data_IF_675836758716
#
_entry.id   IF_675836758716
#
_cell.length_a   1.000
_cell.length_b   1.000
_cell.length_c   1.000
_cell.angle_alpha   90.00
_cell.angle_beta   90.00
_cell.angle_gamma   90.00
#
_symmetry.space_group_name_H-M   'P 1'
#
loop_
_entity.id
_entity.type
_entity.pdbx_description
1 polymer ?
#
# COMPACT_ATOMS: atom_id res chain seq x y z
N UNK A 1 -7.19 -56.76 -2.65
CA UNK A 1 -7.91 -55.93 -2.47
C UNK A 1 -7.34 -54.25 -1.69
N UNK A 2 -6.43 -53.67 -2.90
CA UNK A 2 -5.81 -52.55 -2.36
C UNK A 2 -5.87 -51.19 -2.61
N UNK A 3 -7.02 -51.09 -3.21
CA UNK A 3 -7.25 -49.58 -4.32
C UNK A 3 -8.11 -48.49 -3.11
N UNK A 4 -8.91 -49.38 -2.42
CA UNK A 4 -9.79 -48.25 -1.31
C UNK A 4 -8.75 -47.70 -0.26
N UNK A 5 -7.58 -47.98 0.63
CA UNK A 5 -6.99 -47.57 1.20
C UNK A 5 -6.37 -46.01 0.72
N UNK A 6 -5.84 -45.98 -0.13
CA UNK A 6 -4.97 -45.14 -0.94
C UNK A 6 -6.17 -43.80 -1.25
N UNK A 7 -7.10 -43.91 -1.67
CA UNK A 7 -8.18 -42.61 -1.41
C UNK A 7 -8.38 -41.74 -0.50
N UNK A 8 -8.35 -42.28 0.72
CA UNK A 8 -8.43 -42.16 1.97
C UNK A 8 -7.72 -41.40 2.75
N UNK A 9 -6.35 -41.36 2.04
CA UNK A 9 -4.86 -40.92 2.69
C UNK A 9 -5.15 -39.71 1.37
N UNK A 10 -5.40 -39.66 0.23
CA UNK A 10 -5.57 -38.18 -0.59
C UNK A 10 -7.27 -37.51 -0.21
N UNK A 11 -7.62 -37.92 0.19
CA UNK A 11 -8.67 -37.16 1.20
C UNK A 11 -8.19 -36.56 2.03
N UNK A 12 -7.39 -37.10 3.30
CA UNK A 12 -7.12 -36.81 4.21
C UNK A 12 -5.37 -35.52 3.84
N UNK A 13 -4.77 -36.04 2.95
CA UNK A 13 -3.77 -34.89 2.87
C UNK A 13 -4.41 -33.66 2.16
N UNK A 14 -5.67 -33.75 1.43
CA UNK A 14 -6.37 -32.72 0.72
C UNK A 14 -7.08 -31.78 1.97
N UNK A 15 -7.55 -32.48 3.52
CA UNK A 15 -7.88 -31.66 4.23
C UNK A 15 -7.13 -30.98 5.01
N UNK A 16 -5.76 -31.53 5.22
CA UNK A 16 -4.65 -31.19 5.75
C UNK A 16 -4.35 -30.04 5.37
N UNK A 17 -3.90 -30.05 4.02
CA UNK A 17 -3.75 -28.82 3.01
C UNK A 17 -4.44 -27.78 3.40
N UNK A 18 -5.90 -27.78 3.09
CA UNK A 18 -6.97 -27.03 3.06
C UNK A 18 -7.10 -26.66 4.28
N UNK A 19 -6.56 -27.36 5.58
CA UNK A 19 -6.41 -26.35 7.04
C UNK A 19 -5.15 -25.81 7.08
N UNK A 20 -4.09 -26.13 6.20
CA UNK A 20 -2.61 -25.42 6.42
C UNK A 20 -3.23 -23.86 5.55
N UNK A 21 -3.75 -24.19 4.78
CA UNK A 21 -4.43 -22.92 3.94
C UNK A 21 -4.66 -21.60 4.70
N UNK A 22 -6.28 -22.32 5.15
CA UNK A 22 -6.49 -21.66 6.10
C UNK A 22 -6.39 -20.80 7.55
N UNK A 23 -5.31 -21.40 8.14
CA UNK A 23 -4.52 -21.07 9.34
C UNK A 23 -3.41 -20.10 8.67
N UNK A 24 -2.55 -20.64 7.38
CA UNK A 24 -1.92 -19.00 7.09
C UNK A 24 -2.29 -18.52 5.84
N UNK A 25 -3.82 -18.33 6.14
CA UNK A 25 -4.25 -16.78 5.27
C UNK A 25 -4.22 -16.13 6.13
N UNK A 26 -3.43 -14.69 5.27
CA UNK A 26 -3.13 -13.74 6.10
C UNK A 26 -4.38 -12.77 6.18
N UNK A 27 -4.00 -12.20 8.24
CA UNK A 27 -5.10 -11.48 8.16
C UNK A 27 -5.17 -9.95 7.48
N UNK A 28 -6.10 -9.33 7.88
CA UNK A 28 -6.32 -7.91 7.15
C UNK A 28 -5.10 -7.20 7.40
N UNK A 29 -4.48 -6.53 8.18
CA UNK A 29 -3.73 -6.15 8.28
C UNK A 29 -2.30 -6.82 8.08
N UNK A 30 -2.10 -7.79 7.95
CA UNK A 30 -0.83 -8.02 7.29
C UNK A 30 -1.07 -7.84 5.92
N UNK A 31 -2.11 -8.03 5.77
CA UNK A 31 -2.30 -7.83 3.83
C UNK A 31 -2.19 -6.29 3.55
N UNK A 32 -2.65 -5.06 4.42
CA UNK A 32 -2.44 -3.78 4.28
C UNK A 32 -1.45 -3.50 4.63
N UNK A 33 -0.29 -3.97 5.39
CA UNK A 33 1.32 -3.91 5.30
C UNK A 33 1.71 -3.92 4.13
N UNK A 34 1.52 -5.37 3.54
CA UNK A 34 1.84 -5.51 2.09
C UNK A 34 1.53 -4.70 0.87
N UNK A 35 0.03 -3.79 0.73
CA UNK A 35 -0.23 -2.96 -0.12
C UNK A 35 0.39 -1.70 0.78
N UNK A 36 0.72 -1.32 1.75
CA UNK A 36 1.63 -0.09 1.96
C UNK A 36 3.18 -0.12 1.60
N UNK A 37 3.59 -1.83 1.95
CA UNK A 37 5.32 -2.15 1.38
C UNK A 37 5.16 -2.04 -0.14
N UNK A 38 4.51 -2.85 -0.91
CA UNK A 38 4.14 -2.72 -2.11
C UNK A 38 3.93 -1.43 -3.02
N UNK A 39 3.26 -0.40 -2.26
CA UNK A 39 3.26 1.32 -3.15
C UNK A 39 4.54 1.24 -2.62
N UNK A 40 5.13 1.51 -1.52
CA UNK A 40 6.46 2.18 -1.27
C UNK A 40 7.65 1.75 -2.28
N UNK A 41 7.67 0.44 -2.79
CA UNK A 41 8.79 -0.12 -3.70
C UNK A 41 8.27 0.41 -5.08
N UNK A 42 7.15 0.76 -5.69
CA UNK A 42 6.61 1.17 -6.51
C UNK A 42 7.00 2.60 -6.46
N UNK A 43 6.25 3.22 -5.70
CA UNK A 43 7.45 4.80 -5.73
C UNK A 43 8.69 5.19 -5.47
N UNK A 44 9.73 4.15 -5.30
CA UNK A 44 11.02 4.18 -4.74
C UNK A 44 11.49 4.06 -6.44
N UNK A 45 11.35 2.76 -7.05
CA UNK A 45 11.34 2.42 -8.49
C UNK A 45 10.73 3.11 -9.59
N UNK A 46 9.84 4.33 -9.36
CA UNK A 46 8.94 5.00 -9.96
C UNK A 46 7.77 4.04 -11.12
N UNK A 47 7.79 3.07 -10.68
CA UNK A 47 6.82 2.26 -11.49
C UNK A 47 5.63 2.54 -11.08
N UNK A 48 5.22 3.05 -12.47
CA UNK A 48 3.70 3.83 -12.07
C UNK A 48 2.97 2.70 -12.54
N UNK A 49 2.85 1.81 -13.36
CA UNK A 49 1.66 0.51 -13.12
C UNK A 49 1.56 -0.56 -12.03
N UNK A 50 2.93 -0.78 -11.40
CA UNK A 50 2.93 -1.03 -9.99
C UNK A 50 2.21 -0.65 -8.95
N UNK A 51 2.31 1.08 -8.93
CA UNK A 51 1.90 1.80 -7.85
C UNK A 51 0.29 1.35 -8.21
N UNK A 52 -0.44 1.52 -9.32
CA UNK A 52 -1.72 1.79 -9.83
C UNK A 52 -2.30 0.69 -9.20
N UNK A 53 -1.75 -0.95 -9.05
CA UNK A 53 -2.12 -1.88 -8.55
C UNK A 53 -2.59 -1.96 -6.98
N UNK A 54 -1.98 -1.01 -6.39
CA UNK A 54 -2.51 -0.79 -5.15
C UNK A 54 -3.32 0.50 -4.88
N UNK A 55 -4.14 1.10 -6.07
CA UNK A 55 -5.20 2.45 -5.56
C UNK A 55 -6.21 1.85 -6.73
N UNK A 56 -6.95 2.43 -6.08
CA UNK A 56 -8.53 1.93 -6.36
C UNK A 56 -8.97 3.06 -7.46
N UNK A 57 -9.54 2.25 -8.47
CA UNK A 57 -10.38 2.89 -9.63
C UNK A 57 -11.78 3.97 -8.72
N UNK A 58 -11.96 4.14 -7.77
CA UNK A 58 -12.68 4.70 -6.63
C UNK A 58 -12.18 6.11 -6.24
N UNK A 59 -10.06 5.98 -6.03
CA UNK A 59 -9.57 6.55 -5.78
C UNK A 59 -10.19 8.24 -5.30
N UNK A 60 -10.35 9.12 -4.43
CA UNK A 60 -10.73 10.18 -4.68
C UNK A 60 -10.12 11.09 -3.18
N UNK A 61 -9.02 12.21 -3.20
CA UNK A 61 -8.63 12.82 -2.23
C UNK A 61 -9.25 14.06 -2.00
N UNK A 62 -8.90 14.95 -0.54
CA UNK A 62 -9.02 16.14 -0.31
C UNK A 62 -8.51 17.10 -1.14
N UNK A 63 -6.90 16.52 -1.89
CA UNK A 63 -6.56 17.67 -2.83
C UNK A 63 -7.02 17.81 -4.30
N UNK A 64 -8.54 17.12 -4.16
CA UNK A 64 -9.05 17.42 -5.59
C UNK A 64 -8.60 15.85 -6.62
N UNK A 65 -7.31 15.14 -6.14
CA UNK A 65 -6.86 14.04 -6.89
C UNK A 65 -8.03 13.51 -7.43
N UNK A 66 -8.20 12.76 -8.45
CA UNK A 66 -9.41 11.26 -8.70
C UNK A 66 -8.30 10.55 -9.02
N UNK A 67 -8.42 8.78 -9.33
CA UNK A 67 -7.87 8.37 -9.69
C UNK A 67 -6.58 8.44 -11.35
N UNK A 68 -7.23 8.90 -12.00
CA UNK A 68 -6.67 9.40 -13.78
C UNK A 68 -5.90 10.87 -13.36
N UNK A 69 -6.65 11.41 -12.34
CA UNK A 69 -5.09 13.04 -11.87
C UNK A 69 -4.29 12.75 -11.53
N UNK A 70 -4.78 11.24 -10.40
CA UNK A 70 -3.33 10.96 -9.34
C UNK A 70 -2.58 10.47 -10.51
N UNK A 71 -3.23 9.17 -11.76
CA UNK A 71 -2.23 8.78 -12.56
C UNK A 71 -1.44 9.70 -13.14
N UNK A 72 -1.80 10.92 -13.91
CA UNK A 72 -0.93 11.88 -14.62
C UNK A 72 -0.05 12.17 -14.17
N UNK A 73 -0.39 13.15 -12.97
CA UNK A 73 0.53 13.77 -11.60
C UNK A 73 1.60 12.70 -11.51
N UNK A 74 1.56 11.67 -10.99
CA UNK A 74 2.25 10.59 -10.80
C UNK A 74 3.37 10.21 -12.25
N UNK A 75 2.96 10.14 -13.29
CA UNK A 75 3.68 10.24 -14.73
C UNK A 75 4.25 11.14 -14.61
N UNK A 76 4.30 12.26 -14.29
CA UNK A 76 5.07 13.79 -14.44
C UNK A 76 6.35 13.63 -13.20
N UNK A 77 5.58 13.63 -12.35
CA UNK A 77 6.65 13.53 -10.82
C UNK A 77 7.98 12.58 -11.13
N UNK A 78 7.07 11.24 -11.56
CA UNK A 78 8.41 9.84 -12.04
C UNK A 78 9.56 10.41 -13.55
N UNK A 79 8.75 10.92 -14.21
CA UNK A 79 9.49 11.88 -15.42
C UNK A 79 10.70 12.34 -14.77
N UNK A 80 10.31 13.30 -14.01
CA UNK A 80 11.24 14.64 -13.12
C UNK A 80 12.15 14.20 -12.69
N UNK A 81 12.18 13.36 -11.45
CA UNK A 81 12.64 12.90 -10.67
C UNK A 81 13.68 11.88 -10.86
N UNK A 82 15.11 12.25 -10.56
CA UNK A 82 16.53 11.16 -10.80
C UNK A 82 15.81 9.98 -9.50
N UNK A 83 15.35 10.14 -8.27
CA UNK A 83 15.52 9.01 -7.34
C UNK A 83 14.27 9.66 -6.48
N UNK A 84 14.23 8.70 -5.43
CA UNK A 84 12.85 8.64 -4.96
C UNK A 84 13.20 7.81 -3.28
N UNK A 85 13.57 8.77 -2.13
CA UNK A 85 13.91 7.50 -0.92
C UNK A 85 12.61 7.80 -0.04
N UNK A 86 12.03 7.21 0.54
CA UNK A 86 11.25 7.44 1.39
C UNK A 86 11.63 6.49 3.38
N UNK A 87 11.09 7.24 3.58
CA UNK A 87 11.83 7.05 5.14
C UNK A 87 10.08 6.55 5.83
N UNK A 88 9.34 5.70 6.09
CA UNK A 88 8.41 5.69 6.90
C UNK A 88 8.03 5.05 8.08
N UNK A 89 7.54 5.10 8.86
CA UNK A 89 7.01 4.80 10.45
C UNK A 89 5.53 4.55 10.18
N UNK A 90 5.01 3.16 10.59
CA UNK A 90 3.84 2.67 10.66
C UNK A 90 3.17 3.07 11.80
N UNK A 91 2.59 3.61 12.62
CA UNK A 91 1.85 3.82 13.72
C UNK A 91 1.14 2.97 14.08
N UNK A 92 -0.01 2.84 13.26
CA UNK A 92 -1.55 1.84 13.52
C UNK A 92 -2.03 1.41 12.46
N UNK A 93 -2.71 0.23 12.39
CA UNK A 93 -3.45 0.07 11.18
C UNK A 93 -5.32 -0.71 12.23
N UNK A 94 -5.99 -0.02 11.28
CA UNK A 94 -7.36 -0.52 12.48
C UNK A 94 -7.86 -0.51 10.95
N UNK A 95 -8.95 -2.02 11.55
CA UNK A 95 -9.43 -2.52 10.22
C UNK A 95 -11.14 -2.34 10.38
N UNK A 96 -12.22 -1.69 10.17
CA UNK A 96 -13.66 -2.06 10.06
C UNK A 96 -14.10 -3.23 8.92
N UNK A 97 -14.13 -4.26 8.63
CA UNK A 97 -14.67 -5.52 8.10
C UNK A 97 -14.30 -4.95 6.66
N UNK A 98 -15.03 -3.95 5.66
CA UNK A 98 -14.94 -4.09 4.48
C UNK A 98 -13.95 -2.50 4.07
N UNK A 99 -13.49 -1.71 5.25
CA UNK A 99 -12.52 -0.73 5.77
C UNK A 99 -11.56 -0.25 6.15
N UNK A 100 -10.67 0.03 5.70
CA UNK A 100 -9.32 0.18 7.24
C UNK A 100 -8.81 1.34 7.05
N UNK A 101 -8.30 1.97 7.92
CA UNK A 101 -7.15 3.29 8.21
C UNK A 101 -5.80 2.66 8.67
N UNK A 102 -4.94 3.22 8.10
CA UNK A 102 -3.44 3.44 8.67
C UNK A 102 -3.17 4.88 8.67
N UNK A 103 -2.40 4.51 10.36
CA UNK A 103 -1.38 5.88 10.19
C UNK A 103 -0.25 5.78 10.00
N UNK A 104 0.50 6.55 9.32
CA UNK A 104 2.31 6.53 9.29
C UNK A 104 2.76 8.14 9.30
N UNK A 105 3.81 8.00 10.03
CA UNK A 105 4.93 9.27 9.90
C UNK A 105 5.79 9.21 8.38
N UNK A 106 6.07 9.94 7.53
CA UNK A 106 6.46 9.62 6.61
C UNK A 106 7.53 10.99 6.07
N UNK A 107 8.77 10.65 5.61
CA UNK A 107 9.88 11.59 5.26
C UNK A 107 10.16 10.98 3.37
N UNK A 108 10.20 12.09 3.10
CA UNK A 108 10.20 11.44 1.20
C UNK A 108 11.35 12.76 0.78
N UNK A 109 12.53 11.97 0.23
CA UNK A 109 13.53 12.89 0.09
C UNK A 109 13.24 12.25 -2.00
N UNK A 110 13.61 13.28 -2.53
CA UNK A 110 14.26 13.30 -4.08
C UNK A 110 14.71 14.14 -4.71
N UNK A 111 15.63 13.43 -5.90
CA UNK A 111 16.87 14.52 -6.69
C UNK A 111 15.88 14.74 -7.73
N UNK A 112 16.25 16.13 -8.35
CA UNK A 112 15.89 16.21 -9.47
C UNK A 112 17.55 17.46 -10.66
N UNK A 113 18.11 16.28 -11.00
CA UNK A 113 19.32 17.43 -11.55
C UNK A 113 20.14 16.69 -10.40
N UNK A 114 20.67 17.70 -9.96
CA UNK A 114 22.31 17.46 -8.69
C UNK A 114 21.55 18.07 -7.26
N UNK A 115 20.28 18.64 -7.44
CA UNK A 115 19.45 18.41 -6.30
C UNK A 115 18.72 17.70 -5.91
N UNK A 116 18.77 17.41 -4.25
CA UNK A 116 18.50 16.11 -3.40
C UNK A 116 17.64 17.33 -2.39
N UNK A 117 16.79 16.96 -2.16
CA UNK A 117 15.59 17.74 -1.26
C UNK A 117 14.74 16.92 -0.28
N UNK A 118 14.38 17.47 0.33
CA UNK A 118 13.16 16.72 1.20
C UNK A 118 11.76 17.70 0.54
N UNK A 119 10.69 16.30 -0.03
CA UNK A 119 9.76 16.88 -0.89
C UNK A 119 8.23 17.15 0.33
N UNK A 120 8.38 15.61 1.25
CA UNK A 120 7.30 15.97 2.49
C UNK A 120 7.99 15.78 3.37
N UNK A 121 7.67 15.85 4.43
CA UNK A 121 8.61 16.31 5.79
C UNK A 121 9.96 17.44 5.88
N UNK A 122 10.51 17.16 7.01
CA UNK A 122 12.34 17.07 6.35
C UNK A 122 13.05 16.85 7.73
N UNK A 123 14.14 16.78 8.05
CA UNK A 123 15.22 16.42 8.54
C UNK A 123 14.66 16.10 9.82
N UNK A 124 13.96 17.38 10.62
CA UNK A 124 13.42 16.92 11.70
C UNK A 124 12.20 16.54 11.90
N UNK A 125 11.18 17.17 11.48
CA UNK A 125 10.24 16.54 11.39
C UNK A 125 9.60 15.79 10.23
N UNK A 126 8.58 14.49 10.98
CA UNK A 126 8.02 13.57 10.30
C UNK A 126 6.38 14.50 9.42
N UNK A 127 6.25 14.21 8.13
CA UNK A 127 4.75 14.47 7.99
C UNK A 127 3.97 13.02 8.26
N UNK A 128 2.98 13.23 9.47
CA UNK A 128 1.67 12.71 9.78
C UNK A 128 0.74 12.58 8.50
N UNK A 129 0.33 11.42 7.70
CA UNK A 129 -0.14 10.66 7.43
C UNK A 129 -1.46 9.60 7.33
N UNK A 130 -2.75 9.52 7.12
CA UNK A 130 -3.19 8.79 6.84
C UNK A 130 -4.38 8.17 5.67
N UNK A 131 -3.79 6.77 5.58
CA UNK A 131 -4.12 6.18 4.10
C UNK A 131 -5.23 5.39 4.54
N UNK A 132 -6.24 5.57 4.02
CA UNK A 132 -7.62 4.76 3.75
C UNK A 132 -7.71 3.46 2.52
N UNK A 133 -8.46 2.56 3.08
CA UNK A 133 -8.60 1.29 2.17
C UNK A 133 -9.50 0.83 2.12
N UNK A 134 -10.40 0.00 1.17
CA UNK A 134 -11.42 -0.50 0.74
C UNK A 134 -11.25 -1.93 0.88
N UNK A 135 -11.87 -3.05 1.06
CA UNK A 135 -11.93 -4.08 0.29
C UNK A 135 -12.52 -4.43 -0.64
N UNK A 136 -11.79 -5.17 -1.96
CA UNK A 136 -12.19 -5.57 -3.32
C UNK A 136 -11.95 -6.92 -2.82
N UNK A 137 -12.63 -7.78 -3.40
CA UNK A 137 -13.21 -8.84 -3.39
C UNK A 137 -12.40 -10.21 -3.27
N UNK A 138 -10.68 -9.71 -3.58
CA UNK A 138 -9.77 -10.25 -3.75
C UNK A 138 -8.66 -9.49 -3.07
N UNK A 139 -8.74 -8.43 -2.77
CA UNK A 139 -7.31 -7.49 -2.40
C UNK A 139 -7.59 -6.04 -1.50
N UNK A 140 -6.88 -5.43 -0.94
CA UNK A 140 -7.55 -4.26 -0.37
C UNK A 140 -6.72 -3.12 -0.95
N UNK A 141 -7.33 -1.95 -1.35
CA UNK A 141 -6.68 -0.81 -2.27
C UNK A 141 -6.85 0.23 -1.68
N UNK A 142 -5.84 0.77 -1.87
CA UNK A 142 -5.83 2.68 -1.52
C UNK A 142 -7.06 3.35 -1.94
N UNK A 143 -8.14 3.91 -1.20
CA UNK A 143 -9.00 4.64 -1.79
C UNK A 143 -8.82 6.44 -1.50
N UNK A 144 -8.17 6.53 -0.21
CA UNK A 144 -7.55 8.19 0.07
C UNK A 144 -6.91 8.51 0.43
N UNK A 145 -6.04 9.18 0.31
CA UNK A 145 -4.57 9.83 1.68
C UNK A 145 -5.16 11.13 1.96
N UNK A 146 -4.72 11.64 3.31
CA UNK A 146 -4.62 12.19 3.98
C UNK A 146 -3.61 12.91 4.56
N UNK A 147 -3.42 14.26 5.12
CA UNK A 147 -2.49 14.92 5.61
C UNK A 147 -1.10 15.08 4.90
N UNK A 148 -0.67 14.79 3.11
CA UNK A 148 -0.22 15.20 2.86
C UNK A 148 0.55 16.74 2.73
N UNK A 149 -0.29 17.65 3.20
CA UNK A 149 -0.50 18.87 2.52
C UNK A 149 -1.19 19.27 3.75
N UNK A 150 -0.35 19.36 4.68
CA UNK A 150 -1.27 19.98 6.79
C UNK A 150 -0.53 21.27 6.66
N UNK A 151 -1.67 21.99 6.95
CA UNK A 151 -1.27 23.45 7.35
C UNK A 151 -0.07 23.46 8.05
N UNK A 152 1.26 24.35 7.14
CA UNK A 152 2.00 24.97 7.89
C UNK A 152 1.23 26.19 8.97
N UNK A 153 1.24 25.24 10.05
CA UNK A 153 0.67 26.45 11.25
C UNK A 153 1.78 27.90 11.22
N UNK A 154 1.63 29.28 11.41
CA UNK A 154 2.03 30.19 11.19
C UNK A 154 2.62 30.12 12.55
#
# INVERSE_FOLDING_TARGET
>A
MQRRSNRYIFLLLFFIAAAVAFVLYPTDEKRIRRVIAGSEDALIKKDLDGLFEYISYNYRDDYGNSYLILKKRMQIVFNRLNDIEIEKNLMGITVLDKTAEAELNVRVIASEGEAREYIIGDAVAWQEIKVYFEKSPYKWKIVKVAGLFGNRSQ
#
